data_IF_811539666713
#
_entry.id   IF_811539666713
#
_cell.length_a   1.000
_cell.length_b   1.000
_cell.length_c   1.000
_cell.angle_alpha   90.00
_cell.angle_beta   90.00
_cell.angle_gamma   90.00
#
_symmetry.space_group_name_H-M   'P 1'
#
loop_
_entity.id
_entity.type
_entity.pdbx_description
1 polymer ?
#
# COMPACT_ATOMS: atom_id res chain seq x y z
N UNK A 1 1.46 -6.04 26.30
CA UNK A 1 2.27 -6.30 25.60
C UNK A 1 1.92 -5.13 24.57
N UNK A 2 2.83 -3.93 24.86
CA UNK A 2 3.01 -2.79 23.83
C UNK A 2 3.09 -3.05 22.73
N UNK A 3 2.72 -2.49 21.64
CA UNK A 3 2.62 -1.11 21.15
C UNK A 3 1.75 -0.58 20.83
N UNK A 4 1.44 0.96 21.22
CA UNK A 4 0.64 2.40 20.76
C UNK A 4 1.21 2.57 19.74
N UNK A 5 0.60 2.80 18.52
CA UNK A 5 0.56 3.66 17.43
C UNK A 5 -0.52 4.27 17.79
N UNK A 6 -0.60 5.46 18.06
CA UNK A 6 -1.24 7.04 17.95
C UNK A 6 -0.72 7.35 17.12
N UNK A 7 -1.83 7.04 15.77
CA UNK A 7 -1.48 8.36 14.44
C UNK A 7 -2.81 8.39 14.26
N UNK A 8 -3.22 9.97 14.55
CA UNK A 8 -4.47 10.40 14.35
C UNK A 8 -4.45 11.23 12.86
N UNK A 9 -3.62 10.35 12.00
CA UNK A 9 -4.35 10.63 10.46
C UNK A 9 -5.28 9.45 10.00
N UNK A 10 -6.18 9.86 9.82
CA UNK A 10 -7.01 8.42 8.25
C UNK A 10 -5.60 7.65 7.99
N UNK A 11 -4.91 6.70 8.12
CA UNK A 11 -3.98 5.95 7.31
C UNK A 11 -4.81 5.57 6.26
N UNK A 12 -4.70 6.13 5.26
CA UNK A 12 -5.31 6.34 3.94
C UNK A 12 -5.53 5.01 3.21
N UNK A 13 -4.52 3.83 3.12
CA UNK A 13 -4.12 2.84 3.02
C UNK A 13 -4.36 1.81 4.58
N UNK A 14 -5.13 0.80 4.45
CA UNK A 14 -4.67 -0.12 5.94
C UNK A 14 -4.43 -1.27 4.76
N UNK A 15 -4.00 -2.20 5.63
CA UNK A 15 -3.35 -3.73 5.28
C UNK A 15 -4.48 -4.07 5.26
N UNK A 16 -4.47 -5.19 3.98
CA UNK A 16 -5.39 -5.67 3.07
C UNK A 16 -6.65 -4.86 2.26
N UNK A 17 -5.79 -3.14 2.24
CA UNK A 17 -6.81 -2.70 0.89
C UNK A 17 -6.28 -2.72 -0.29
N UNK A 18 -7.48 -2.63 -1.13
CA UNK A 18 -6.72 -2.77 -2.55
C UNK A 18 -6.81 -1.43 -2.81
N UNK A 19 -5.87 -0.54 -3.94
CA UNK A 19 -5.39 0.26 -4.73
C UNK A 19 -5.27 -0.12 -5.98
N UNK A 20 -5.66 0.58 -7.01
CA UNK A 20 -5.43 0.75 -8.70
C UNK A 20 -4.21 1.35 -9.09
N UNK A 21 -3.02 1.12 -9.18
CA UNK A 21 -1.88 1.65 -9.27
C UNK A 21 -0.85 1.08 -10.88
N UNK A 22 -0.51 1.99 -11.69
CA UNK A 22 0.13 1.75 -12.66
C UNK A 22 -0.90 0.85 -13.84
N UNK A 23 -2.28 0.54 -13.93
CA UNK A 23 -2.69 -0.30 -14.48
C UNK A 23 -3.37 -1.73 -13.77
N UNK A 24 -2.68 -1.65 -12.49
CA UNK A 24 -3.03 -2.70 -11.89
C UNK A 24 -3.71 -2.86 -10.68
N UNK A 25 -4.28 -3.88 -10.23
CA UNK A 25 -4.85 -4.19 -8.76
C UNK A 25 -3.95 -4.19 -7.83
N UNK A 26 -3.68 -3.96 -6.95
CA UNK A 26 -2.30 -3.56 -5.33
C UNK A 26 -3.37 -3.89 -4.21
N UNK A 27 -2.66 -4.96 -3.77
CA UNK A 27 -3.22 -5.34 -2.19
C UNK A 27 -2.11 -4.97 -1.52
N UNK A 28 -2.55 -4.25 -0.35
CA UNK A 28 -1.78 -3.38 0.31
C UNK A 28 -1.02 -4.59 1.29
N UNK A 29 -0.03 -4.80 1.49
CA UNK A 29 0.70 -6.00 2.38
C UNK A 29 1.28 -5.57 3.26
N UNK A 30 1.88 -4.20 3.74
CA UNK A 30 2.08 -3.53 4.65
C UNK A 30 2.11 -2.09 4.68
N UNK A 31 2.01 -1.76 5.96
CA UNK A 31 2.21 -0.16 6.01
C UNK A 31 3.01 0.31 7.05
N UNK A 32 3.84 1.16 7.08
CA UNK A 32 5.10 1.96 7.58
C UNK A 32 4.56 3.42 7.67
N UNK A 33 5.10 4.20 8.50
CA UNK A 33 5.03 5.77 8.79
C UNK A 33 5.17 6.43 7.44
N UNK A 34 6.18 6.11 6.44
CA UNK A 34 6.80 6.69 5.33
C UNK A 34 6.22 5.92 4.09
N UNK A 35 6.27 4.73 4.13
CA UNK A 35 6.49 3.83 3.17
C UNK A 35 5.11 2.48 2.82
N UNK A 36 4.45 2.17 2.07
CA UNK A 36 3.20 1.38 1.83
C UNK A 36 4.57 0.34 0.46
N UNK A 37 4.24 -1.14 1.24
CA UNK A 37 4.05 -2.39 0.35
C UNK A 37 2.74 -3.07 -0.28
N UNK A 38 3.16 -2.84 -1.67
CA UNK A 38 2.03 -3.37 -2.28
C UNK A 38 2.15 -4.94 -3.14
N UNK A 39 1.22 -5.68 -2.92
CA UNK A 39 1.69 -6.99 -3.49
C UNK A 39 0.33 -7.16 -4.59
N UNK A 40 1.18 -7.46 -5.87
CA UNK A 40 -0.35 -8.27 -6.80
C UNK A 40 0.11 -9.99 -7.20
N UNK A 41 -0.71 -10.75 -7.33
CA UNK A 41 -0.73 -11.96 -8.31
C UNK A 41 -0.59 -11.71 -9.52
N UNK A 42 0.09 -12.22 -9.93
CA UNK A 42 -0.14 -11.44 -11.68
C UNK A 42 -0.28 -13.51 -12.15
N UNK A 43 -1.31 -12.85 -13.31
CA UNK A 43 -2.50 -14.31 -14.60
C UNK A 43 -0.97 -15.22 -15.01
N UNK A 44 0.30 -14.80 -14.92
CA UNK A 44 1.36 -15.75 -15.24
C UNK A 44 1.83 -16.72 -13.86
N UNK A 45 1.28 -16.57 -12.53
CA UNK A 45 1.50 -17.04 -12.21
C UNK A 45 2.58 -16.36 -10.78
N UNK A 46 3.58 -15.24 -11.28
CA UNK A 46 4.36 -14.68 -11.01
C UNK A 46 3.52 -13.29 -9.75
N UNK A 47 3.91 -13.56 -8.41
CA UNK A 47 3.64 -12.28 -7.42
C UNK A 47 4.61 -11.57 -8.08
N UNK A 48 4.10 -10.04 -7.50
CA UNK A 48 4.86 -8.83 -7.80
C UNK A 48 4.92 -8.17 -6.08
N UNK A 49 5.77 -8.11 -5.75
CA UNK A 49 5.67 -6.47 -4.85
C UNK A 49 6.58 -5.68 -4.95
N UNK A 50 5.68 -4.66 -5.01
CA UNK A 50 6.26 -3.36 -5.00
C UNK A 50 6.11 -1.88 -3.84
N UNK A 51 7.28 -1.47 -3.60
CA UNK A 51 7.53 -0.97 -2.53
C UNK A 51 7.73 0.97 -2.72
N UNK A 52 6.75 1.25 -2.11
CA UNK A 52 6.55 2.85 -2.97
C UNK A 52 6.35 3.80 -1.26
N UNK A 53 6.89 4.99 -1.41
CA UNK A 53 6.34 6.09 -0.83
C UNK A 53 5.24 6.09 -0.39
N UNK A 54 4.51 6.53 0.57
CA UNK A 54 3.02 6.65 0.75
C UNK A 54 2.13 8.06 0.05
N UNK A 55 3.58 8.81 0.36
CA UNK A 55 3.05 10.42 -0.48
C UNK A 55 3.24 10.11 -2.22
N UNK A 56 4.12 9.15 -2.71
CA UNK A 56 3.94 9.46 -3.79
C UNK A 56 2.97 8.37 -4.58
N UNK A 57 2.62 7.47 -3.96
CA UNK A 57 1.28 6.40 -4.24
C UNK A 57 -0.38 7.38 -3.99
N UNK A 58 0.03 8.39 -3.41
CA UNK A 58 -1.15 9.40 -2.75
C UNK A 58 -1.21 9.98 -4.16
N UNK A 59 -0.03 10.99 -4.84
CA UNK A 59 -0.08 11.75 -5.48
C UNK A 59 -0.07 10.82 -7.23
N UNK A 60 -0.51 9.70 -6.89
CA UNK A 60 -0.42 8.52 -8.48
C UNK A 60 -1.95 8.45 -8.32
N UNK A 61 -2.45 8.14 -7.26
CA UNK A 61 -4.11 7.88 -7.17
C UNK A 61 -4.70 9.06 -6.77
N UNK A 62 -4.56 10.67 -6.92
CA UNK A 62 -5.18 11.92 -6.95
C UNK A 62 -5.47 11.97 -8.72
N UNK A 63 -4.78 11.64 -9.39
CA UNK A 63 -4.87 11.80 -11.08
C UNK A 63 -6.04 10.59 -11.93
#
# INVERSE_FOLDING_TARGET
MTNTTNSNTPDIFQVGDRVFYKEYDWKVADTQENYITLYRESIDGQSKIEKISIKELQEALRH
#
